data_IF_169659033045
#
_entry.id   IF_169659033045
#
_cell.length_a   1.000
_cell.length_b   1.000
_cell.length_c   1.000
_cell.angle_alpha   90.00
_cell.angle_beta   90.00
_cell.angle_gamma   90.00
#
_symmetry.space_group_name_H-M   'P 1'
#
loop_
_entity.id
_entity.type
_entity.pdbx_description
1 polymer ?
#
# COMPACT_ATOMS: atom_id res chain seq x y z
N UNK A 1 -0.56 -21.44 -36.94
CA UNK A 1 -0.60 -20.05 -37.28
C UNK A 1 0.11 -19.56 -35.90
N UNK A 2 1.06 -19.45 -35.89
CA UNK A 2 1.85 -18.82 -34.18
C UNK A 2 1.23 -17.30 -34.54
N UNK A 3 0.75 -17.21 -32.73
CA UNK A 3 0.42 -16.05 -32.77
C UNK A 3 1.95 -15.40 -31.87
N UNK A 4 2.43 -14.79 -32.56
CA UNK A 4 4.43 -14.40 -31.84
C UNK A 4 3.91 -13.09 -31.27
N UNK A 5 4.15 -13.37 -29.46
CA UNK A 5 4.11 -11.55 -29.44
C UNK A 5 4.89 -10.82 -30.01
N UNK A 6 4.50 -9.58 -30.15
CA UNK A 6 5.62 -8.62 -30.59
C UNK A 6 6.52 -8.22 -29.67
N UNK A 7 7.57 -8.03 -30.58
CA UNK A 7 8.98 -7.65 -29.94
C UNK A 7 9.08 -6.13 -29.52
N UNK A 8 9.00 -6.54 -28.16
CA UNK A 8 9.39 -5.10 -26.90
C UNK A 8 10.54 -4.00 -27.31
N UNK A 9 11.08 -3.71 -28.50
CA UNK A 9 12.12 -2.85 -28.12
C UNK A 9 11.11 -1.29 -29.03
N UNK A 10 11.33 -0.48 -28.18
CA UNK A 10 11.64 0.58 -28.50
C UNK A 10 10.30 1.28 -29.17
N UNK A 11 9.15 1.51 -28.53
CA UNK A 11 8.73 2.11 -28.67
C UNK A 11 8.31 2.80 -27.18
N UNK A 12 8.19 4.05 -26.85
CA UNK A 12 7.64 4.84 -25.28
C UNK A 12 6.27 3.97 -25.33
N UNK A 13 6.58 3.71 -23.63
CA UNK A 13 5.72 2.72 -22.85
C UNK A 13 4.78 3.66 -22.46
N UNK A 14 3.91 3.97 -23.78
CA UNK A 14 2.53 5.15 -23.23
C UNK A 14 1.66 3.98 -22.60
N UNK A 15 1.45 3.84 -21.45
CA UNK A 15 0.54 3.25 -20.50
C UNK A 15 0.66 2.20 -19.70
N UNK A 16 1.73 2.12 -18.91
CA UNK A 16 2.41 0.88 -18.25
C UNK A 16 2.76 1.42 -16.99
N UNK A 17 2.70 -0.39 -15.97
CA UNK A 17 3.30 -0.12 -14.92
C UNK A 17 4.60 -0.64 -14.14
N UNK A 18 5.32 -0.25 -13.57
CA UNK A 18 6.56 -0.67 -13.47
C UNK A 18 6.54 -1.20 -11.61
N UNK A 19 6.58 -2.44 -11.48
CA UNK A 19 6.48 -3.00 -10.10
C UNK A 19 7.98 -3.15 -9.62
N UNK A 20 8.02 -2.95 -8.29
CA UNK A 20 9.04 -3.53 -7.82
C UNK A 20 9.76 -4.73 -7.47
N UNK A 21 11.00 -5.03 -7.64
CA UNK A 21 11.65 -6.35 -7.53
C UNK A 21 11.41 -7.05 -6.58
N UNK A 22 11.47 -6.06 -5.30
CA UNK A 22 11.08 -6.52 -3.42
C UNK A 22 9.97 -7.20 -3.56
N UNK A 23 8.77 -6.94 -4.01
CA UNK A 23 7.24 -7.24 -3.54
C UNK A 23 7.52 -8.85 -3.72
N UNK A 24 6.86 -9.32 -3.26
CA UNK A 24 6.85 -11.16 -3.07
C UNK A 24 6.35 -11.35 -4.03
N UNK A 25 6.92 -12.09 -4.80
CA UNK A 25 6.80 -12.86 -6.23
C UNK A 25 5.87 -13.72 -6.03
N UNK A 26 4.12 -13.95 -6.70
CA UNK A 26 3.08 -14.92 -6.15
C UNK A 26 1.91 -13.93 -5.45
N UNK A 27 2.47 -13.24 -5.00
CA UNK A 27 1.42 -12.53 -4.06
C UNK A 27 0.60 -11.54 -4.55
N UNK A 28 0.94 -11.34 -6.12
CA UNK A 28 0.40 -10.33 -6.88
C UNK A 28 -0.16 -11.03 -8.30
N UNK A 29 -0.68 -11.89 -8.10
CA UNK A 29 -1.28 -12.45 -9.32
C UNK A 29 -2.57 -11.79 -10.08
N UNK A 30 -2.83 -11.92 -8.96
CA UNK A 30 -4.69 -11.35 -8.84
C UNK A 30 -4.51 -10.01 -9.67
N UNK A 31 -3.44 -8.92 -9.27
CA UNK A 31 -3.32 -7.94 -10.15
C UNK A 31 -2.45 -8.18 -11.58
N UNK A 32 -1.61 -8.73 -11.76
CA UNK A 32 -1.12 -8.83 -12.95
C UNK A 32 -2.77 -9.61 -13.76
N UNK A 33 -3.46 -10.70 -13.56
CA UNK A 33 -4.48 -11.12 -14.17
C UNK A 33 -5.52 -10.18 -14.52
N UNK A 34 -5.25 -8.81 -13.61
CA UNK A 34 -6.42 -7.58 -13.63
C UNK A 34 -5.65 -6.92 -14.98
N UNK A 35 -4.40 -6.76 -14.55
CA UNK A 35 -3.98 -5.80 -15.98
C UNK A 35 -3.74 -6.21 -17.26
N UNK A 36 -3.55 -7.84 -16.93
CA UNK A 36 -3.69 -8.92 -18.48
C UNK A 36 -5.00 -9.03 -19.19
N UNK A 37 -5.49 -9.12 -18.50
CA UNK A 37 -6.90 -8.93 -18.60
C UNK A 37 -8.12 -7.37 -19.25
N UNK A 38 -7.53 -6.41 -18.62
CA UNK A 38 -7.33 -4.68 -19.19
C UNK A 38 -6.50 -3.95 -20.17
N UNK A 39 -5.74 -4.89 -20.63
CA UNK A 39 -4.37 -4.17 -21.85
C UNK A 39 -3.21 -3.33 -21.03
N UNK A 40 -3.18 -3.44 -19.95
CA UNK A 40 -2.24 -3.12 -18.51
C UNK A 40 -0.66 -3.38 -18.89
N UNK A 41 0.29 -3.14 -19.50
CA UNK A 41 1.47 -3.74 -19.68
C UNK A 41 2.45 -3.50 -18.26
N UNK A 42 3.08 -4.72 -18.15
CA UNK A 42 3.92 -4.17 -16.15
C UNK A 42 4.84 -4.85 -16.57
N UNK A 43 6.23 -4.23 -15.67
CA UNK A 43 7.53 -4.64 -16.32
C UNK A 43 8.18 -4.61 -14.49
N UNK A 44 8.81 -5.76 -13.94
CA UNK A 44 9.37 -5.44 -12.98
C UNK A 44 10.55 -5.14 -12.87
N UNK A 45 10.92 -4.09 -12.19
CA UNK A 45 13.13 -3.41 -11.77
C UNK A 45 12.51 -3.24 -10.15
N UNK A 46 13.65 -2.65 -10.00
CA UNK A 46 13.88 -2.30 -8.67
C UNK A 46 13.85 -0.94 -9.21
N UNK A 47 12.74 0.01 -8.05
CA UNK A 47 12.35 0.92 -7.77
C UNK A 47 13.09 1.63 -6.18
N UNK A 48 13.47 3.13 -6.44
CA UNK A 48 13.79 3.95 -5.27
C UNK A 48 13.48 3.94 -4.15
N UNK A 49 12.16 3.82 -4.66
CA UNK A 49 10.77 3.97 -3.68
C UNK A 49 9.36 3.44 -4.47
N UNK A 50 8.48 3.41 -3.55
CA UNK A 50 7.51 2.88 -3.25
C UNK A 50 7.27 1.29 -4.08
N UNK A 51 6.46 0.89 -4.14
CA UNK A 51 6.12 -1.06 -5.01
C UNK A 51 5.63 -0.46 -6.51
N UNK A 52 4.98 0.44 -6.82
CA UNK A 52 4.41 0.79 -8.22
C UNK A 52 4.83 2.20 -8.78
N UNK A 53 4.70 2.49 -9.68
CA UNK A 53 5.37 3.56 -10.95
C UNK A 53 4.89 3.77 -12.33
N UNK A 54 4.22 4.49 -12.77
CA UNK A 54 3.91 5.01 -13.68
C UNK A 54 5.48 4.44 -14.96
N UNK A 55 5.15 3.69 -16.11
CA UNK A 55 6.24 3.19 -17.01
C UNK A 55 6.17 4.27 -18.01
N UNK A 56 5.66 5.19 -18.38
CA UNK A 56 5.66 6.46 -19.45
C UNK A 56 6.21 7.63 -18.67
N UNK A 57 6.68 7.61 -17.44
CA UNK A 57 7.36 9.00 -16.38
C UNK A 57 6.34 9.95 -16.71
N UNK A 58 5.45 10.30 -17.13
CA UNK A 58 4.44 11.26 -17.09
C UNK A 58 3.95 11.80 -15.49
N UNK A 59 3.65 10.82 -14.77
CA UNK A 59 3.15 10.80 -13.64
C UNK A 59 4.13 10.77 -12.22
N UNK A 60 4.29 12.18 -11.38
CA UNK A 60 4.75 12.15 -10.39
C UNK A 60 4.69 11.31 -8.99
N UNK A 61 3.53 10.78 -9.44
CA UNK A 61 2.95 9.75 -8.12
C UNK A 61 3.72 8.34 -7.77
N UNK A 62 4.12 7.48 -6.79
CA UNK A 62 4.33 6.19 -6.79
C UNK A 62 3.07 5.78 -5.77
N UNK A 63 3.15 4.81 -5.74
CA UNK A 63 2.23 3.57 -5.29
C UNK A 63 2.88 2.85 -4.28
N UNK A 64 2.85 2.72 -2.96
CA UNK A 64 3.59 1.90 -1.82
C UNK A 64 2.10 1.03 -0.64
N UNK A 65 1.73 -0.29 -0.98
CA UNK A 65 0.89 -1.13 -0.71
C UNK A 65 1.43 -1.82 0.40
N UNK A 66 0.16 -1.96 1.36
CA UNK A 66 0.15 -2.10 2.63
C UNK A 66 -1.51 -3.37 2.32
N UNK A 67 -1.16 -4.49 2.81
CA UNK A 67 -2.45 -5.37 3.07
C UNK A 67 -2.82 -4.92 4.26
N UNK A 68 -2.82 -4.56 5.35
CA UNK A 68 -3.44 -4.53 6.51
C UNK A 68 -3.32 -3.26 7.12
N UNK A 69 -4.10 -2.93 8.12
CA UNK A 69 -3.93 -1.55 8.99
C UNK A 69 -3.09 -1.66 9.86
N UNK A 70 -2.30 -2.82 10.48
CA UNK A 70 -1.37 -3.39 11.13
C UNK A 70 0.22 -3.27 10.15
N UNK A 71 0.25 -2.82 9.41
CA UNK A 71 1.06 -2.94 8.41
C UNK A 71 1.48 -1.31 8.81
N UNK A 72 0.35 -0.45 8.65
CA UNK A 72 0.74 0.79 8.66
C UNK A 72 0.82 1.37 10.03
N UNK A 73 0.01 0.46 11.05
CA UNK A 73 0.77 1.03 12.42
C UNK A 73 2.17 0.72 12.59
N UNK A 74 2.39 -0.53 12.16
CA UNK A 74 4.39 -0.72 11.97
C UNK A 74 5.01 0.52 11.87
N UNK A 75 4.58 0.98 10.30
CA UNK A 75 5.26 2.02 9.74
C UNK A 75 5.29 3.09 10.27
N UNK A 76 4.18 3.56 10.73
CA UNK A 76 3.70 5.03 11.68
C UNK A 76 4.12 4.77 12.95
N UNK A 77 4.47 3.89 13.49
CA UNK A 77 5.17 3.42 14.83
C UNK A 77 6.49 3.41 14.91
N UNK A 78 6.94 1.94 15.27
CA UNK A 78 7.87 1.33 15.31
C UNK A 78 8.89 1.94 14.81
N UNK A 79 8.64 1.84 12.81
CA UNK A 79 9.87 1.70 11.90
C UNK A 79 9.23 3.71 11.55
N UNK A 80 9.19 4.40 12.64
CA UNK A 80 7.90 5.58 11.95
C UNK A 80 9.35 6.41 10.90
N UNK A 81 10.75 6.77 11.64
CA UNK A 81 11.75 7.21 11.42
C UNK A 81 12.39 6.68 9.83
N UNK A 82 12.16 4.90 10.04
CA UNK A 82 12.38 4.29 8.40
C UNK A 82 10.96 4.94 7.38
N UNK A 83 9.84 4.77 7.66
CA UNK A 83 8.51 5.34 6.65
C UNK A 83 9.01 7.06 6.30
N UNK A 84 9.26 8.00 7.56
CA UNK A 84 9.35 9.24 7.03
C UNK A 84 10.43 9.49 6.03
N UNK A 85 11.58 8.71 5.82
CA UNK A 85 12.67 9.17 4.93
C UNK A 85 12.46 8.18 3.81
N UNK A 86 11.53 6.95 3.71
CA UNK A 86 11.38 6.69 2.33
C UNK A 86 9.97 7.91 1.45
N UNK A 87 9.14 8.61 2.37
CA UNK A 87 8.76 9.61 2.05
C UNK A 87 9.61 11.12 1.34
N UNK A 88 10.68 10.95 2.19
CA UNK A 88 11.34 12.29 1.97
C UNK A 88 12.19 11.83 0.96
N UNK A 89 12.59 10.63 0.63
CA UNK A 89 13.32 10.41 -0.87
C UNK A 89 12.23 10.86 -1.94
N UNK A 90 11.21 10.62 -2.01
CA UNK A 90 10.41 10.26 -3.15
C UNK A 90 9.88 11.97 -2.86
N UNK A 91 9.87 12.56 -2.55
CA UNK A 91 9.75 13.82 -2.20
C UNK A 91 11.03 14.90 -3.16
N UNK A 92 12.30 14.41 -2.18
CA UNK A 92 13.35 14.83 -2.83
C UNK A 92 13.12 14.42 -4.64
N UNK A 93 13.11 13.10 -5.05
CA UNK A 93 13.03 13.18 -6.35
C UNK A 93 11.78 13.54 -6.92
N UNK A 94 11.43 14.08 -6.77
CA UNK A 94 10.20 14.83 -7.23
C UNK A 94 8.40 14.19 -7.17
N UNK A 95 8.41 13.30 -6.43
CA UNK A 95 7.56 12.02 -6.57
C UNK A 95 6.56 12.00 -5.00
N UNK A 96 5.54 12.25 -5.42
CA UNK A 96 4.01 11.98 -3.83
C UNK A 96 4.41 10.62 -3.45
N UNK A 97 4.81 9.98 -2.43
CA UNK A 97 4.02 8.84 -2.17
C UNK A 97 2.81 8.66 -1.51
N UNK A 98 1.92 7.63 -2.34
CA UNK A 98 1.02 7.43 -1.90
C UNK A 98 0.78 6.01 -1.48
N UNK A 99 0.23 5.96 -0.14
CA UNK A 99 0.66 4.99 0.34
C UNK A 99 -1.38 4.08 0.11
N UNK A 100 -1.33 2.76 0.08
CA UNK A 100 -2.75 2.22 -0.61
C UNK A 100 -2.39 0.86 -0.12
N UNK A 101 -3.53 1.25 1.37
CA UNK A 101 -3.60 0.33 2.06
C UNK A 101 -5.27 -0.99 1.96
N UNK A 102 -4.97 -1.74 1.20
CA UNK A 102 -5.77 -3.05 0.93
C UNK A 102 -6.47 -3.77 2.11
N UNK A 103 -7.73 -2.85 2.29
CA UNK A 103 -8.48 -3.35 3.06
C UNK A 103 -10.40 -3.19 2.77
N UNK A 104 -10.80 -4.28 3.67
CA UNK A 104 -12.72 -4.19 2.89
C UNK A 104 -13.17 -3.58 3.98
N UNK A 105 -14.80 -4.03 4.57
CA UNK A 105 -15.11 -3.33 5.05
C UNK A 105 -14.60 -4.19 6.50
N UNK A 106 -14.97 -3.30 7.44
CA UNK A 106 -15.79 -2.21 7.91
C UNK A 106 -14.93 -1.22 7.79
N UNK A 107 -13.25 -0.99 7.30
CA UNK A 107 -12.38 -0.31 6.88
C UNK A 107 -12.62 0.63 5.62
N UNK A 108 -13.33 0.63 5.05
CA UNK A 108 -13.33 1.34 3.31
C UNK A 108 -13.15 2.98 3.32
N UNK A 109 -12.90 3.45 4.21
CA UNK A 109 -12.75 4.92 4.11
C UNK A 109 -11.26 5.27 5.10
N UNK A 110 -10.56 6.09 4.87
CA UNK A 110 -9.42 6.15 6.05
C UNK A 110 -10.01 6.86 7.29
N UNK A 111 -10.99 7.48 7.17
CA UNK A 111 -11.43 8.00 8.77
C UNK A 111 -11.70 6.27 9.95
N UNK A 112 -12.34 5.79 8.85
CA UNK A 112 -12.80 4.28 9.56
C UNK A 112 -11.67 3.33 10.13
N UNK A 113 -10.21 4.08 10.04
CA UNK A 113 -9.36 3.26 10.75
C UNK A 113 -9.48 3.53 12.00
N UNK A 114 -9.90 4.79 12.46
CA UNK A 114 -10.25 4.99 13.44
C UNK A 114 -10.54 3.97 14.91
N UNK A 115 -11.39 3.34 14.26
CA UNK A 115 -12.13 2.06 15.00
C UNK A 115 -11.55 0.61 14.76
N UNK A 116 -10.48 0.45 14.22
CA UNK A 116 -9.49 -0.53 14.48
C UNK A 116 -8.79 -0.69 15.16
N UNK A 117 -9.29 -2.08 16.20
CA UNK A 117 -8.13 -2.56 17.17
C UNK A 117 -7.47 -3.22 16.78
N UNK A 118 -5.95 -3.12 17.80
CA UNK A 118 -4.90 -3.65 17.33
C UNK A 118 -5.32 -4.87 18.21
N UNK A 119 -4.32 -6.07 17.68
CA UNK A 119 -4.79 -7.74 18.07
C UNK A 119 -3.06 -8.02 17.95
N UNK A 120 -2.20 -7.60 18.99
CA UNK A 120 -1.17 -8.03 18.58
C UNK A 120 -0.78 -9.26 18.97
N UNK A 121 -1.33 -10.24 19.71
CA UNK A 121 -1.46 -11.59 19.91
C UNK A 121 -2.40 -12.58 20.14
N UNK A 122 -2.78 -13.54 20.13
CA UNK A 122 -3.62 -14.31 19.93
C UNK A 122 -5.22 -14.34 20.88
N UNK A 123 -4.46 -14.19 22.27
CA UNK A 123 -4.72 -14.05 23.53
C UNK A 123 -5.90 -12.78 23.99
N UNK A 124 -5.00 -12.02 22.52
CA UNK A 124 -5.63 -10.06 22.75
C UNK A 124 -7.06 -10.40 21.61
N UNK A 125 -7.00 -11.54 20.98
CA UNK A 125 -8.19 -11.96 19.56
C UNK A 125 -9.46 -12.35 20.91
N UNK A 126 -8.77 -13.27 21.87
CA UNK A 126 -10.20 -14.10 22.38
C UNK A 126 -10.10 -13.70 24.06
N UNK A 127 -10.94 -13.06 24.37
CA UNK A 127 -11.32 -12.46 25.32
C UNK A 127 -11.54 -13.42 26.81
N UNK A 128 -11.19 -14.32 26.58
CA UNK A 128 -11.34 -16.19 27.73
C UNK A 128 -10.04 -15.59 27.89
N UNK A 129 -9.06 -15.08 27.79
CA UNK A 129 -7.83 -15.71 28.42
C UNK A 129 -7.22 -14.58 29.46
N UNK A 130 -8.34 -13.39 29.75
CA UNK A 130 -8.07 -12.65 31.04
C UNK A 130 -7.27 -11.52 31.34
N UNK A 131 -6.47 -11.80 30.42
CA UNK A 131 -4.83 -11.39 30.86
C UNK A 131 -4.57 -10.27 29.52
N UNK A 132 -4.94 -10.69 28.53
CA UNK A 132 -4.39 -9.56 27.44
C UNK A 132 -6.25 -8.32 27.10
N UNK A 133 -5.82 -7.26 27.73
CA UNK A 133 -7.21 -6.25 26.49
C UNK A 133 -5.93 -5.18 26.00
N UNK A 134 -6.55 -4.52 24.20
CA UNK A 134 -5.35 -4.26 23.72
C UNK A 134 -6.03 -2.89 23.82
N UNK A 135 -7.35 -2.59 24.75
CA UNK A 135 -7.75 -1.17 25.08
C UNK A 135 -7.38 -0.48 26.82
N UNK A 136 -7.23 -1.85 27.67
CA UNK A 136 -7.24 -1.42 28.66
C UNK A 136 -6.07 -1.66 29.59
N UNK A 137 -5.57 -3.18 29.61
CA UNK A 137 -3.96 -3.90 30.39
C UNK A 137 -2.91 -3.70 29.62
N UNK A 138 -3.48 -3.31 28.74
CA UNK A 138 -2.36 -3.98 27.55
C UNK A 138 -1.90 -5.67 26.88
N UNK A 139 -0.99 -5.58 26.18
CA UNK A 139 -0.65 -7.09 25.93
C UNK A 139 0.23 -7.69 26.83
N UNK A 140 0.19 -8.69 27.58
CA UNK A 140 1.02 -9.50 28.52
C UNK A 140 1.99 -9.86 27.96
N UNK A 141 1.78 -10.42 26.95
CA UNK A 141 3.40 -11.37 25.52
C UNK A 141 3.99 -10.09 25.33
N UNK A 142 3.58 -8.93 24.87
CA UNK A 142 4.47 -7.82 24.44
C UNK A 142 5.01 -6.62 25.52
N UNK A 143 4.18 -7.06 26.86
CA UNK A 143 4.43 -6.30 27.47
C UNK A 143 4.03 -4.50 27.28
N UNK A 144 3.18 -4.14 26.44
CA UNK A 144 2.82 -2.98 25.73
C UNK A 144 1.50 -2.74 25.28
N UNK A 145 0.76 -1.83 25.42
CA UNK A 145 -0.12 -1.50 25.09
C UNK A 145 -0.01 -1.32 23.33
N UNK A 146 -0.56 -1.75 22.64
CA UNK A 146 0.04 -1.61 20.89
C UNK A 146 -1.02 -0.25 20.31
N UNK A 147 -0.42 0.29 19.71
CA UNK A 147 -1.32 1.21 18.59
C UNK A 147 -2.36 0.88 18.54
N UNK A 148 -3.52 1.64 18.50
CA UNK A 148 -5.31 1.87 18.14
C UNK A 148 -5.28 2.39 16.87
N UNK A 149 -6.52 2.23 16.46
CA UNK A 149 -6.45 3.31 15.05
C UNK A 149 -7.09 4.68 15.36
N UNK A 150 -7.61 5.32 16.24
CA UNK A 150 -7.51 6.67 16.20
C UNK A 150 -5.78 7.08 16.34
N UNK A 151 -5.24 6.51 16.79
CA UNK A 151 -3.38 7.13 17.40
C UNK A 151 -3.03 6.78 15.77
N UNK A 152 -2.87 5.87 14.91
CA UNK A 152 -2.77 5.62 13.65
C UNK A 152 -3.03 6.46 13.05
N UNK A 153 -4.40 6.92 12.70
CA UNK A 153 -4.68 7.82 12.20
C UNK A 153 -4.65 9.04 12.59
N UNK A 154 -4.58 9.82 13.30
CA UNK A 154 -3.72 10.58 13.72
C UNK A 154 -2.54 11.29 13.41
N UNK A 155 -1.46 9.81 13.75
CA UNK A 155 -0.22 10.28 13.00
C UNK A 155 -0.53 10.00 11.38
N UNK A 156 -0.99 9.36 10.52
CA UNK A 156 -1.32 9.39 9.26
C UNK A 156 -1.48 10.59 8.58
N UNK A 157 -2.64 11.46 9.54
CA UNK A 157 -2.63 12.80 8.81
C UNK A 157 -1.55 13.68 9.20
N UNK A 158 -0.99 13.58 10.53
CA UNK A 158 0.13 14.51 10.54
C UNK A 158 1.34 14.20 9.48
N UNK A 159 1.37 12.97 9.18
CA UNK A 159 2.49 12.77 7.55
C UNK A 159 1.73 13.28 6.36
N UNK A 160 0.59 13.06 6.39
CA UNK A 160 -0.18 13.91 4.90
C UNK A 160 0.58 15.63 4.88
N UNK A 161 0.36 15.95 6.09
CA UNK A 161 0.54 17.51 6.39
C UNK A 161 2.06 17.78 6.43
N UNK A 162 2.92 16.87 6.96
CA UNK A 162 3.86 17.41 7.39
C UNK A 162 4.84 17.04 6.21
N UNK A 163 4.53 16.23 5.52
CA UNK A 163 5.75 15.22 4.90
C UNK A 163 4.98 15.56 3.45
N UNK A 164 3.80 15.63 3.17
CA UNK A 164 2.98 15.58 1.99
C UNK A 164 2.77 14.26 1.17
N UNK A 165 2.70 13.10 1.66
CA UNK A 165 2.13 11.85 1.55
C UNK A 165 1.15 11.69 1.29
N UNK A 166 0.29 11.01 1.19
CA UNK A 166 -1.34 10.06 1.07
C UNK A 166 -1.46 9.06 1.22
N UNK A 167 -2.46 8.59 2.21
CA UNK A 167 -2.51 7.86 2.31
C UNK A 167 -4.46 7.83 1.86
N UNK A 168 -4.22 6.38 1.07
CA UNK A 168 -5.84 5.93 0.61
C UNK A 168 -6.43 4.52 0.97
N UNK A 169 -7.12 3.98 0.72
CA UNK A 169 -8.02 2.82 1.02
C UNK A 169 -8.71 1.99 -0.17
N UNK A 170 -8.59 0.93 -0.64
CA UNK A 170 -8.82 0.00 -1.58
C UNK A 170 -9.61 -1.26 -1.03
N UNK A 171 -10.16 -2.26 -1.79
CA UNK A 171 -10.46 -3.17 -1.44
C UNK A 171 -9.04 -4.17 -2.40
N UNK A 172 -9.29 -5.27 -1.33
CA UNK A 172 -7.59 -6.04 -2.05
C UNK A 172 -8.42 -6.26 -3.76
N UNK A 173 -9.62 -6.60 -4.06
CA UNK A 173 -10.00 -7.01 -5.93
C UNK A 173 -10.04 -5.39 -6.72
N UNK A 174 -9.67 -4.72 -5.81
CA UNK A 174 -9.83 -2.98 -6.77
C UNK A 174 -8.56 -2.60 -6.74
N UNK A 175 -7.45 -3.43 -5.78
CA UNK A 175 -6.09 -2.88 -5.90
C UNK A 175 -5.18 -2.45 -7.32
N UNK A 176 -5.15 -3.63 -8.41
CA UNK A 176 -4.81 -3.33 -9.47
C UNK A 176 -5.37 -1.77 -10.58
N UNK A 177 -7.00 -1.86 -10.25
CA UNK A 177 -7.28 -0.66 -10.70
C UNK A 177 -7.14 0.33 -10.20
N UNK A 178 -6.83 0.24 -8.80
CA UNK A 178 -6.63 1.90 -8.03
C UNK A 178 -5.06 2.15 -8.36
N UNK A 179 -4.39 1.18 -8.46
CA UNK A 179 -3.13 1.30 -8.90
C UNK A 179 -2.88 2.54 -10.46
N UNK A 180 -3.61 1.59 -11.30
CA UNK A 180 -3.89 2.07 -12.80
C UNK A 180 -4.07 4.18 -12.70
N UNK A 181 -5.13 4.16 -11.42
CA UNK A 181 -6.09 5.39 -11.37
C UNK A 181 -4.90 6.13 -10.90
N UNK A 182 -4.14 5.89 -9.48
CA UNK A 182 -3.69 7.09 -9.10
C UNK A 182 -1.81 7.38 -10.08
N UNK A 183 -1.66 6.38 -10.47
CA UNK A 183 -0.66 6.14 -11.68
C UNK A 183 -1.20 7.27 -12.78
N UNK A 184 -2.46 7.37 -13.40
CA UNK A 184 -2.57 7.93 -14.46
C UNK A 184 -2.20 7.03 -15.80
N UNK A 185 -2.45 5.58 -15.59
CA UNK A 185 -2.27 4.75 -16.69
C UNK A 185 -3.43 4.48 -17.13
N UNK A 186 -3.59 4.15 -18.28
CA UNK A 186 -4.70 3.99 -19.29
C UNK A 186 -4.82 2.21 -19.22
N UNK A 187 -6.49 2.39 -18.96
CA UNK A 187 -6.46 0.34 -19.18
C UNK A 187 -7.81 0.89 -19.94
N UNK A 188 -8.48 -0.80 -20.72
CA UNK A 188 -9.38 -0.77 -21.23
C UNK A 188 -10.20 -1.05 -20.58
N UNK A 189 -11.57 -0.56 -20.70
CA UNK A 189 -12.95 -0.50 -19.91
C UNK A 189 -13.43 -1.95 -20.17
N UNK A 190 -13.15 -2.60 -20.49
CA UNK A 190 -13.96 -3.81 -21.23
C UNK A 190 -15.28 -3.51 -21.82
#
# INVERSE_FOLDING_TARGET
>A
MTNAKPSIHQAAWVGGVFEDTRQQAKKHENKHGWWDAHGVVYQRKKLDFGDYMDASGLSNVSVDTKRSIAEVAMDVGRDHARFVREIERANSAGFRLVVLIEVGGPYSTIDAIAGWTAIPCRNCANSRYGSCDPHASGCARFRSRPMQGETVLKIMRRLEQDHGCRFEVCRPSQSARRICELLGVRYDNG
#
